data_IF_668390504602
#
_entry.id   IF_668390504602
#
_cell.length_a   1.000
_cell.length_b   1.000
_cell.length_c   1.000
_cell.angle_alpha   90.00
_cell.angle_beta   90.00
_cell.angle_gamma   90.00
#
_symmetry.space_group_name_H-M   'P 1'
#
loop_
_entity.id
_entity.type
_entity.pdbx_description
1 polymer ?
#
# COMPACT_ATOMS: atom_id res chain seq x y z
N UNK A 1 -4.36 -5.61 0.60
CA UNK A 1 -3.32 -5.52 1.61
C UNK A 1 -2.02 -6.53 1.06
N UNK A 2 -2.31 -7.79 1.37
CA UNK A 2 -1.05 -8.76 1.33
C UNK A 2 -0.52 -8.75 -0.14
N UNK A 3 -0.80 -8.40 -1.06
CA UNK A 3 -0.14 -7.70 -2.58
C UNK A 3 0.50 -6.92 -2.82
N UNK A 4 -0.06 -5.69 -2.02
CA UNK A 4 0.99 -4.52 -1.79
C UNK A 4 1.87 -4.62 -0.98
N UNK A 5 1.95 -5.32 0.32
CA UNK A 5 2.94 -5.91 0.63
C UNK A 5 4.33 -6.61 0.39
N UNK A 6 3.88 -7.32 -1.25
CA UNK A 6 4.53 -8.23 -1.34
C UNK A 6 5.06 -7.53 -2.47
N UNK A 7 4.43 -6.23 -3.15
CA UNK A 7 4.92 -5.46 -4.36
C UNK A 7 6.10 -4.60 -3.48
N UNK A 8 5.84 -4.28 -2.67
CA UNK A 8 6.23 -3.11 -2.50
C UNK A 8 8.15 -3.61 -1.69
N UNK A 9 7.97 -4.71 -1.25
CA UNK A 9 8.86 -6.06 -0.45
C UNK A 9 9.81 -6.31 -1.76
N UNK A 10 9.24 -6.85 -2.94
CA UNK A 10 9.98 -7.29 -4.29
C UNK A 10 9.62 -8.67 -3.82
N UNK A 11 8.72 -9.22 -3.49
CA UNK A 11 8.30 -10.64 -3.13
C UNK A 11 7.44 -11.23 -4.33
N UNK A 12 7.51 -10.75 -5.61
CA UNK A 12 6.53 -10.93 -6.70
C UNK A 12 7.42 -9.93 -7.71
N UNK A 13 7.51 -10.67 -8.93
CA UNK A 13 8.03 -9.75 -10.33
C UNK A 13 6.94 -8.69 -10.69
N UNK A 14 6.66 -7.79 -9.93
CA UNK A 14 6.40 -6.47 -10.22
C UNK A 14 7.24 -5.55 -9.58
N UNK A 15 7.54 -4.83 -10.09
CA UNK A 15 8.56 -3.05 -9.73
C UNK A 15 7.37 -2.70 -9.19
N UNK A 16 7.51 -1.87 -7.66
CA UNK A 16 6.70 -1.22 -7.20
C UNK A 16 6.43 -0.47 -7.65
N UNK A 17 7.41 0.47 -8.41
CA UNK A 17 7.58 2.03 -9.16
C UNK A 17 6.35 2.12 -10.45
N UNK A 18 6.31 0.67 -10.89
CA UNK A 18 5.36 0.88 -12.12
C UNK A 18 4.18 1.29 -11.96
N UNK A 19 3.54 0.83 -10.65
CA UNK A 19 2.29 0.50 -10.34
C UNK A 19 2.46 1.44 -8.60
N UNK A 20 2.50 2.05 -8.46
CA UNK A 20 2.63 3.01 -6.83
C UNK A 20 3.99 4.46 -7.08
N UNK A 21 3.28 5.03 -6.91
CA UNK A 21 4.02 6.77 -6.75
C UNK A 21 3.59 6.88 -5.22
N UNK A 22 5.22 7.24 -5.01
CA UNK A 22 5.11 7.74 -3.48
C UNK A 22 4.06 9.44 -3.31
N UNK A 23 3.51 9.76 -1.90
CA UNK A 23 3.37 11.13 -2.37
C UNK A 23 4.38 12.13 -1.36
N UNK A 24 5.34 12.66 -2.59
CA UNK A 24 6.28 13.76 -1.91
C UNK A 24 5.50 15.15 -1.78
N UNK A 25 5.10 14.74 -0.46
CA UNK A 25 4.80 16.49 0.43
C UNK A 25 5.97 16.39 1.59
N UNK A 26 6.50 17.41 1.89
CA UNK A 26 7.46 17.69 2.78
C UNK A 26 7.10 17.49 4.24
N UNK A 27 7.18 15.92 4.87
CA UNK A 27 6.79 16.11 6.29
C UNK A 27 7.27 14.70 6.72
N UNK A 28 7.20 14.23 7.91
CA UNK A 28 7.76 13.53 8.69
C UNK A 28 6.11 12.24 8.46
N UNK A 29 6.56 11.15 7.47
CA UNK A 29 5.81 9.83 7.04
C UNK A 29 5.27 9.85 5.92
N UNK A 30 6.32 10.83 4.84
CA UNK A 30 5.47 10.89 3.38
C UNK A 30 6.15 9.67 2.49
N UNK A 31 6.94 8.75 2.79
CA UNK A 31 7.73 7.27 2.32
C UNK A 31 7.10 6.77 2.20
N UNK A 32 5.98 6.34 2.90
CA UNK A 32 5.01 4.90 3.29
C UNK A 32 3.60 5.45 2.78
N UNK A 33 3.14 6.39 2.62
CA UNK A 33 1.81 6.37 1.58
C UNK A 33 1.87 6.39 0.38
N UNK A 34 1.47 6.28 -0.64
CA UNK A 34 1.03 6.18 -2.26
C UNK A 34 -0.07 6.99 -2.71
N UNK A 35 -0.10 7.97 -3.82
CA UNK A 35 -0.46 8.58 -4.09
C UNK A 35 -1.57 8.05 -4.65
N UNK A 36 -2.95 7.86 -4.40
CA UNK A 36 -3.83 7.38 -5.21
C UNK A 36 -4.46 7.91 -6.72
N UNK A 37 -4.35 6.77 -7.80
CA UNK A 37 -4.81 7.86 -8.75
C UNK A 37 -6.29 8.01 -9.00
N UNK A 38 -6.58 9.08 -9.47
CA UNK A 38 -7.93 9.79 -9.99
C UNK A 38 -8.33 9.36 -10.65
N UNK A 39 -9.47 8.43 -10.84
CA UNK A 39 -10.12 8.15 -11.72
C UNK A 39 -11.64 8.43 -11.85
N UNK A 40 -12.10 8.90 -12.94
CA UNK A 40 -13.92 9.17 -13.47
C UNK A 40 -14.62 7.84 -13.39
N UNK A 41 -14.03 7.14 -14.04
CA UNK A 41 -14.81 5.61 -14.37
C UNK A 41 -14.41 4.77 -13.15
N UNK A 42 -15.79 4.39 -12.72
CA UNK A 42 -16.38 3.80 -11.52
C UNK A 42 -15.44 2.67 -11.48
N UNK A 43 -15.44 1.52 -12.50
CA UNK A 43 -14.53 0.14 -12.71
C UNK A 43 -13.30 0.68 -12.62
N UNK A 44 -12.60 1.69 -12.79
CA UNK A 44 -11.22 2.18 -12.76
C UNK A 44 -10.99 2.08 -11.39
N UNK A 45 -11.93 3.26 -10.77
CA UNK A 45 -12.19 3.78 -9.33
C UNK A 45 -12.15 2.62 -8.09
N UNK A 46 -12.88 1.66 -8.53
CA UNK A 46 -13.18 0.25 -7.72
C UNK A 46 -12.18 -0.52 -7.87
N UNK A 47 -11.27 -0.71 -8.98
CA UNK A 47 -10.24 -1.50 -9.22
C UNK A 47 -9.32 -1.56 -8.70
N UNK A 48 -8.65 -2.79 -8.14
CA UNK A 48 -7.59 -3.53 -7.58
C UNK A 48 -6.45 -2.50 -6.61
N UNK A 49 -6.26 -1.53 -7.18
CA UNK A 49 -5.38 -0.93 -7.56
C UNK A 49 -5.48 0.07 -6.34
N UNK A 50 -6.28 1.04 -7.01
CA UNK A 50 -6.69 2.09 -6.17
C UNK A 50 -7.62 2.50 -4.74
N UNK A 51 -8.28 0.89 -4.84
CA UNK A 51 -8.96 0.49 -3.37
C UNK A 51 -7.94 -0.01 -2.83
N UNK A 52 -6.64 -0.92 -2.90
CA UNK A 52 -5.81 -1.34 -2.36
C UNK A 52 -4.55 -0.58 -1.79
N UNK A 53 -4.36 1.08 -2.45
CA UNK A 53 -3.67 1.71 -1.73
C UNK A 53 -4.24 2.61 -0.89
N UNK A 54 -5.84 2.74 -1.40
CA UNK A 54 -6.70 3.74 -0.09
C UNK A 54 -6.62 2.69 1.33
N UNK A 55 -6.82 1.35 1.25
CA UNK A 55 -6.74 0.38 2.63
C UNK A 55 -5.16 0.68 2.80
N UNK A 56 -3.97 0.48 1.70
CA UNK A 56 -2.71 0.53 2.41
C UNK A 56 -2.14 1.99 3.33
N UNK A 57 -2.77 3.12 2.62
CA UNK A 57 -2.99 4.20 3.41
C UNK A 57 -3.30 4.10 4.73
N UNK A 58 -4.04 3.61 4.68
CA UNK A 58 -5.03 3.68 6.26
C UNK A 58 -3.81 2.63 7.45
N UNK A 59 -2.96 2.14 6.80
CA UNK A 59 -2.19 1.11 8.07
C UNK A 59 -1.18 2.17 8.72
N UNK A 60 -0.97 2.04 10.13
CA UNK A 60 0.50 2.39 10.95
C UNK A 60 1.72 2.48 10.28
N UNK A 61 2.39 2.95 10.46
CA UNK A 61 4.09 2.73 9.75
C UNK A 61 4.76 1.50 10.64
N UNK A 62 4.37 1.16 11.70
CA UNK A 62 4.73 -0.11 12.19
C UNK A 62 4.25 -1.17 11.40
N UNK A 63 3.25 -1.21 10.68
CA UNK A 63 2.53 -2.45 10.03
C UNK A 63 3.24 -2.55 8.66
N UNK A 64 3.32 -1.09 7.88
CA UNK A 64 3.53 -1.11 6.75
C UNK A 64 5.47 -1.50 6.34
N UNK A 65 5.82 -1.28 7.82
CA UNK A 65 6.98 -1.68 7.65
C UNK A 65 7.86 -3.25 8.35
N UNK A 66 6.87 -4.28 8.29
CA UNK A 66 6.64 -5.22 9.26
C UNK A 66 8.06 -6.17 8.57
N UNK A 67 8.57 -7.06 8.94
CA UNK A 67 9.60 -7.21 8.68
C UNK A 67 9.48 -8.53 7.81
N UNK A 68 8.01 -9.14 7.94
CA UNK A 68 7.59 -10.53 7.52
C UNK A 68 6.34 -10.42 7.54
N UNK A 69 5.93 -11.39 6.03
CA UNK A 69 4.40 -11.29 5.73
C UNK A 69 4.30 -11.49 6.42
N UNK A 70 4.27 -12.35 7.45
CA UNK A 70 3.78 -13.47 8.85
C UNK A 70 3.00 -12.40 9.69
N UNK A 71 4.50 -11.31 10.09
CA UNK A 71 4.32 -10.18 11.03
C UNK A 71 3.25 -9.18 10.87
N UNK A 72 3.28 -8.48 9.34
CA UNK A 72 2.27 -7.93 8.50
C UNK A 72 0.92 -8.68 8.76
N UNK A 73 0.45 -10.07 8.58
CA UNK A 73 -0.48 -10.82 8.28
C UNK A 73 -1.38 -10.16 10.01
N UNK A 74 -0.45 -10.86 10.89
CA UNK A 74 -0.45 -10.87 12.38
C UNK A 74 -1.40 -9.26 13.02
N UNK A 75 -0.45 -8.29 12.44
CA UNK A 75 -0.92 -6.86 12.66
C UNK A 75 -2.05 -6.82 12.22
N UNK A 76 -2.74 -7.29 10.73
CA UNK A 76 -3.71 -7.25 9.91
C UNK A 76 -5.13 -7.87 10.81
N UNK A 77 -4.73 -9.11 11.51
CA UNK A 77 -5.99 -9.32 12.08
C UNK A 77 -5.80 -9.51 13.54
N UNK A 78 -5.63 -8.27 14.18
CA UNK A 78 -5.26 -7.47 15.20
C UNK A 78 -5.97 -6.11 15.37
N UNK A 79 -6.53 -5.17 14.28
CA UNK A 79 -7.46 -4.25 13.83
C UNK A 79 -8.67 -4.68 13.95
N UNK A 80 -9.26 -4.30 15.26
CA UNK A 80 -10.80 -4.64 15.11
C UNK A 80 -11.59 -4.34 13.57
#
# INVERSE_FOLDING_TARGET
>A
MIMVYRITNYLIDIPPVSVFHHLTLGGHGYGHIFLIPFCRTDVLKYSFFPSAIKLWNQLPLQQTTAVSLEAFKRGLAGTP
#
